data_IF_618025984588
#
_entry.id   IF_618025984588
#
_cell.length_a   1.000
_cell.length_b   1.000
_cell.length_c   1.000
_cell.angle_alpha   90.00
_cell.angle_beta   90.00
_cell.angle_gamma   90.00
#
_symmetry.space_group_name_H-M   'P 1'
#
loop_
_entity.id
_entity.type
_entity.pdbx_description
1 polymer ?
#
# COMPACT_ATOMS: atom_id res chain seq x y z
N UNK A 1 14.32 24.43 -1.63
CA UNK A 1 14.33 24.24 -2.35
C UNK A 1 14.56 23.56 -3.66
N UNK A 2 16.05 22.74 -2.79
CA UNK A 2 16.92 21.59 -3.23
C UNK A 2 16.36 20.29 -3.45
N UNK A 3 15.83 19.90 -2.94
CA UNK A 3 15.73 18.26 -2.27
C UNK A 3 14.61 17.92 -3.29
N UNK A 4 13.40 18.35 -3.07
CA UNK A 4 12.28 17.63 -4.45
C UNK A 4 12.60 17.72 -5.93
N UNK A 5 13.30 19.07 -6.29
CA UNK A 5 13.91 19.12 -7.50
C UNK A 5 14.54 18.02 -8.18
N UNK A 6 15.42 17.35 -7.09
CA UNK A 6 16.39 16.38 -7.58
C UNK A 6 15.56 14.91 -7.93
N UNK A 7 14.36 14.72 -6.74
CA UNK A 7 13.81 13.32 -7.51
C UNK A 7 12.99 13.47 -8.58
N UNK A 8 12.33 14.43 -8.81
CA UNK A 8 11.45 14.72 -9.97
C UNK A 8 12.54 14.80 -11.71
N UNK A 9 13.77 15.23 -11.14
CA UNK A 9 14.76 15.25 -11.84
C UNK A 9 15.22 13.29 -12.84
N UNK A 10 15.11 12.43 -11.46
CA UNK A 10 15.17 11.09 -11.80
C UNK A 10 14.41 10.50 -12.03
N UNK A 11 13.27 11.06 -12.43
CA UNK A 11 11.82 10.07 -12.87
C UNK A 11 12.30 10.28 -14.40
N UNK A 12 11.70 8.71 -14.76
CA UNK A 12 11.58 8.03 -15.94
C UNK A 12 10.11 7.65 -16.78
N UNK A 13 10.31 7.88 -17.88
CA UNK A 13 9.14 7.72 -18.30
C UNK A 13 8.78 6.34 -18.45
N UNK A 14 7.85 5.94 -17.93
CA UNK A 14 7.13 4.26 -17.68
C UNK A 14 7.37 3.79 -19.25
N UNK A 15 6.90 4.38 -19.59
CA UNK A 15 6.33 3.65 -21.40
C UNK A 15 8.19 3.70 -21.89
N UNK A 16 8.93 4.28 -22.28
CA UNK A 16 10.35 3.90 -23.11
C UNK A 16 11.28 4.26 -21.91
N UNK A 17 11.48 4.58 -21.29
CA UNK A 17 12.79 5.01 -19.75
C UNK A 17 12.83 6.02 -20.26
N UNK A 18 13.07 7.12 -21.09
CA UNK A 18 13.63 8.54 -21.23
C UNK A 18 13.02 9.32 -20.04
N UNK A 19 14.18 10.35 -19.70
CA UNK A 19 14.00 11.12 -18.76
C UNK A 19 12.47 12.38 -18.82
N UNK A 20 12.02 12.06 -17.46
CA UNK A 20 10.78 13.46 -17.79
C UNK A 20 10.92 14.13 -16.89
N UNK A 21 10.44 15.29 -17.99
CA UNK A 21 10.63 16.52 -17.43
C UNK A 21 8.96 16.84 -16.55
N UNK A 22 9.16 16.88 -15.14
CA UNK A 22 7.94 17.34 -13.91
C UNK A 22 8.11 18.69 -14.03
N UNK A 23 8.39 19.34 -14.83
CA UNK A 23 8.10 21.12 -14.16
C UNK A 23 6.94 21.90 -14.80
N UNK A 24 5.93 21.39 -15.25
CA UNK A 24 4.89 21.03 -15.28
C UNK A 24 3.45 20.77 -14.46
N UNK A 25 2.10 21.03 -14.34
CA UNK A 25 1.31 20.08 -13.85
C UNK A 25 0.74 19.01 -14.46
N UNK A 26 1.11 19.20 -16.10
CA UNK A 26 0.63 17.81 -17.16
C UNK A 26 2.32 17.25 -17.30
N UNK A 27 2.07 16.47 -16.74
CA UNK A 27 3.69 15.48 -16.75
C UNK A 27 3.72 14.65 -18.18
N UNK A 28 4.74 15.34 -18.99
CA UNK A 28 4.71 14.81 -20.79
C UNK A 28 5.98 14.54 -21.22
N UNK A 29 6.35 13.15 -21.57
CA UNK A 29 7.70 12.35 -21.85
C UNK A 29 7.69 13.05 -23.50
N UNK A 30 8.88 13.74 -23.43
CA UNK A 30 9.24 14.82 -24.69
C UNK A 30 9.93 13.21 -25.80
N UNK A 31 10.04 12.96 -25.94
CA UNK A 31 10.55 11.24 -26.37
C UNK A 31 9.58 10.81 -27.33
N UNK A 32 8.32 10.08 -26.34
CA UNK A 32 7.52 9.12 -26.57
C UNK A 32 5.88 9.38 -27.02
N UNK A 33 5.36 10.93 -26.20
CA UNK A 33 4.54 12.19 -26.79
C UNK A 33 3.74 11.03 -25.12
N UNK A 34 3.98 10.39 -24.39
CA UNK A 34 3.38 9.97 -23.68
C UNK A 34 2.51 10.67 -21.84
N UNK A 35 1.53 11.11 -21.69
CA UNK A 35 1.01 12.14 -20.98
C UNK A 35 0.80 11.11 -19.31
N UNK A 36 0.61 12.05 -18.64
CA UNK A 36 0.48 11.38 -17.24
C UNK A 36 -0.20 12.29 -16.59
N UNK A 37 -1.43 12.09 -15.74
CA UNK A 37 -2.46 13.07 -15.14
C UNK A 37 -1.64 12.42 -13.81
N UNK A 38 -2.17 13.66 -12.85
CA UNK A 38 -2.24 12.75 -11.24
C UNK A 38 -3.90 12.52 -10.44
N UNK A 39 -3.68 12.13 -9.58
CA UNK A 39 -4.61 11.23 -9.28
C UNK A 39 -4.87 12.34 -7.97
N UNK A 40 -5.67 13.57 -7.61
CA UNK A 40 -5.33 14.07 -6.56
C UNK A 40 -3.72 15.03 -7.10
N UNK A 41 -3.17 14.64 -5.58
CA UNK A 41 -1.16 15.26 -5.76
C UNK A 41 -0.42 14.35 -6.13
N UNK A 42 -0.87 12.68 -6.95
CA UNK A 42 -0.07 11.60 -6.84
C UNK A 42 -0.01 11.52 -8.06
N UNK A 43 1.10 11.64 -9.03
CA UNK A 43 1.69 11.37 -9.99
C UNK A 43 1.30 9.89 -10.68
N UNK A 44 0.28 9.47 -11.55
CA UNK A 44 0.30 8.34 -12.72
C UNK A 44 1.35 7.98 -13.40
N UNK A 45 2.23 7.23 -12.83
CA UNK A 45 3.58 6.80 -13.54
C UNK A 45 3.39 5.38 -14.08
N UNK A 46 2.22 4.96 -15.33
CA UNK A 46 1.84 4.03 -15.86
C UNK A 46 1.92 4.20 -17.10
N UNK A 47 2.87 2.73 -17.75
CA UNK A 47 2.66 2.94 -18.97
C UNK A 47 1.51 3.06 -19.98
N UNK A 48 0.13 2.62 -19.77
CA UNK A 48 -0.93 3.05 -19.96
C UNK A 48 -1.96 3.92 -18.64
N UNK A 49 -1.96 4.80 -18.47
CA UNK A 49 -1.96 5.59 -17.13
C UNK A 49 -3.56 5.52 -17.64
N UNK A 50 -4.37 6.14 -18.71
CA UNK A 50 -5.85 6.45 -18.59
C UNK A 50 -6.74 4.66 -19.02
N UNK A 51 -5.68 3.70 -19.14
CA UNK A 51 -6.35 1.99 -18.60
C UNK A 51 -6.67 2.06 -17.85
N UNK A 52 -5.48 1.93 -17.10
CA UNK A 52 -5.97 2.45 -14.99
C UNK A 52 -6.75 2.92 -14.55
N UNK A 53 -7.10 4.48 -15.27
CA UNK A 53 -8.18 5.30 -14.56
C UNK A 53 -9.38 4.90 -14.59
N UNK A 54 -9.36 4.02 -16.37
CA UNK A 54 -11.03 3.30 -16.47
C UNK A 54 -10.77 1.73 -15.50
N UNK A 55 -10.04 1.27 -15.71
CA UNK A 55 -10.06 0.24 -14.45
C UNK A 55 -10.38 0.56 -13.01
N UNK A 56 -10.29 1.73 -12.33
CA UNK A 56 -10.33 2.04 -10.65
C UNK A 56 -11.66 2.27 -10.80
N UNK A 57 -12.04 3.50 -12.45
CA UNK A 57 -13.50 3.90 -12.09
C UNK A 57 -14.49 2.94 -11.81
N UNK A 58 -14.18 2.01 -12.86
CA UNK A 58 -14.60 0.54 -12.70
C UNK A 58 -14.84 0.14 -11.29
N UNK A 59 -13.30 -0.25 -10.89
CA UNK A 59 -13.50 -1.32 -9.69
C UNK A 59 -14.53 -0.38 -8.36
N UNK A 60 -14.01 1.05 -8.04
CA UNK A 60 -15.50 1.83 -7.53
C UNK A 60 -16.78 1.55 -7.69
N UNK A 61 -17.10 1.42 -9.17
CA UNK A 61 -18.46 1.57 -9.58
C UNK A 61 -19.19 -0.10 -8.78
N UNK A 62 -17.96 -1.10 -9.05
CA UNK A 62 -18.30 -2.26 -8.94
C UNK A 62 -18.64 -2.33 -7.20
N UNK A 63 -17.72 -1.72 -6.28
CA UNK A 63 -17.90 -1.73 -4.47
C UNK A 63 -19.24 -0.75 -4.19
N UNK A 64 -19.55 0.36 -5.04
CA UNK A 64 -20.65 0.46 -5.00
C UNK A 64 -21.94 -0.24 -5.04
N UNK A 65 -22.47 -0.90 -6.18
CA UNK A 65 -23.04 -1.63 -6.50
C UNK A 65 -23.15 -2.90 -5.13
N UNK A 66 -22.14 -3.84 -4.68
CA UNK A 66 -21.77 -4.95 -3.89
C UNK A 66 -22.55 -3.98 -2.67
N UNK A 67 -21.89 -2.92 -2.17
CA UNK A 67 -22.46 -2.14 -0.72
C UNK A 67 -23.61 -2.37 -0.83
N UNK A 68 -24.52 -1.82 -1.88
CA UNK A 68 -25.84 -1.45 -2.15
C UNK A 68 -27.08 -2.30 -1.79
N UNK A 69 -26.04 -3.41 -2.39
CA UNK A 69 -26.44 -5.16 -2.49
C UNK A 69 -26.70 -5.90 -1.33
N UNK A 70 -25.53 -5.98 -0.20
CA UNK A 70 -25.02 -6.06 1.02
C UNK A 70 -26.18 -5.08 2.00
N UNK A 71 -26.23 -3.67 1.88
CA UNK A 71 -26.90 -3.09 2.77
C UNK A 71 -28.39 -3.24 2.88
N UNK A 72 -29.30 -3.16 1.54
CA UNK A 72 -30.44 -3.93 1.06
C UNK A 72 -30.74 -5.29 1.67
N UNK A 73 -29.75 -6.61 1.42
CA UNK A 73 -30.45 -7.35 1.82
C UNK A 73 -30.04 -7.72 3.39
N UNK A 74 -29.20 -6.41 4.34
CA UNK A 74 -29.36 -6.68 5.83
C UNK A 74 -30.60 -5.88 6.06
N UNK A 75 -31.01 -5.09 5.64
CA UNK A 75 -32.14 -4.21 6.14
C UNK A 75 -33.56 -5.21 5.84
N UNK A 76 -33.82 -5.91 4.61
CA UNK A 76 -34.57 -6.79 4.41
C UNK A 76 -34.62 -7.48 5.13
N UNK A 77 -33.44 -8.52 5.78
CA UNK A 77 -33.37 -9.67 6.67
C UNK A 77 -33.42 -8.75 8.36
N UNK A 78 -33.52 -7.31 8.26
CA UNK A 78 -33.95 -7.15 9.99
C UNK A 78 -35.29 -6.93 9.56
N UNK A 79 -36.12 -6.21 8.50
CA UNK A 79 -37.47 -6.25 8.45
C UNK A 79 -38.54 -7.26 8.67
N UNK A 80 -37.59 -9.22 8.99
CA UNK A 80 -38.18 -9.95 9.32
C UNK A 80 -39.03 -9.92 10.60
N UNK A 81 -40.09 -9.91 11.08
CA UNK A 81 -41.01 -9.92 12.06
C UNK A 81 -40.90 -10.91 13.91
N UNK A 82 -40.14 -12.05 13.13
CA UNK A 82 -39.95 -13.36 13.34
C UNK A 82 -38.16 -13.17 14.43
N UNK A 83 -37.55 -12.37 13.71
CA UNK A 83 -35.95 -11.62 14.39
C UNK A 83 -36.16 -10.92 15.78
N UNK A 84 -35.42 -11.85 16.69
CA UNK A 84 -34.73 -10.90 17.82
C UNK A 84 -34.83 -9.62 17.72
N UNK A 85 -35.34 -8.83 19.02
CA UNK A 85 -35.08 -7.44 18.44
C UNK A 85 -33.37 -7.02 18.69
N UNK A 86 -32.42 -7.82 19.48
CA UNK A 86 -30.78 -7.99 19.01
C UNK A 86 -30.36 -7.73 17.74
N UNK A 87 -30.78 -8.66 17.19
CA UNK A 87 -30.90 -9.29 15.93
C UNK A 87 -31.05 -8.24 14.84
N UNK A 88 -32.29 -7.42 15.04
CA UNK A 88 -32.37 -6.53 14.25
C UNK A 88 -31.62 -5.14 14.13
N UNK A 89 -31.28 -4.90 15.46
CA UNK A 89 -29.92 -3.46 15.83
C UNK A 89 -29.20 -4.21 15.33
N UNK A 90 -28.09 -5.36 15.29
CA UNK A 90 -27.17 -6.02 14.79
C UNK A 90 -27.48 -5.85 13.59
N UNK A 91 -27.96 -6.08 12.65
CA UNK A 91 -28.44 -5.89 11.15
C UNK A 91 -28.42 -4.67 10.86
N UNK A 92 -28.86 -3.86 11.54
CA UNK A 92 -29.06 -2.21 11.34
C UNK A 92 -28.07 -1.44 11.41
N UNK A 93 -27.51 -1.68 12.45
CA UNK A 93 -26.01 -1.34 12.82
C UNK A 93 -24.75 -1.91 11.18
N UNK A 94 -25.05 -2.72 11.14
CA UNK A 94 -23.98 -3.38 10.00
C UNK A 94 -24.25 -2.58 8.96
N UNK A 95 -25.92 -2.81 8.32
CA UNK A 95 -26.15 -1.97 7.06
C UNK A 95 -25.92 -0.15 7.36
N UNK A 96 -25.87 0.17 8.47
CA UNK A 96 -25.00 1.62 8.71
C UNK A 96 -23.64 1.60 8.42
N UNK A 97 -22.88 0.57 9.08
CA UNK A 97 -21.47 0.67 8.96
C UNK A 97 -21.25 0.19 7.61
N UNK A 98 -21.38 -0.34 6.98
CA UNK A 98 -21.05 -0.54 5.57
C UNK A 98 -21.28 0.70 4.41
N UNK A 99 -22.38 1.39 4.64
CA UNK A 99 -23.15 2.39 3.77
C UNK A 99 -21.56 3.60 4.23
N UNK A 100 -21.69 4.19 5.36
CA UNK A 100 -20.70 4.91 5.52
C UNK A 100 -19.04 4.85 5.24
N UNK A 101 -19.23 3.58 5.55
CA UNK A 101 -17.71 3.27 5.06
C UNK A 101 -17.20 3.11 3.15
N UNK A 102 -18.81 2.83 2.53
CA UNK A 102 -18.83 3.06 1.21
C UNK A 102 -18.87 4.61 0.76
N UNK A 103 -19.59 5.64 1.57
CA UNK A 103 -19.53 6.86 1.23
C UNK A 103 -18.06 7.58 1.56
N UNK A 104 -17.61 7.10 2.71
CA UNK A 104 -16.26 7.63 2.70
C UNK A 104 -14.94 7.07 2.02
N UNK A 105 -15.20 6.40 1.61
CA UNK A 105 -14.65 5.84 -0.18
C UNK A 105 -14.56 6.52 -0.70
N UNK A 106 -15.97 6.69 -1.22
CA UNK A 106 -16.66 8.07 -2.67
C UNK A 106 -16.16 9.12 -2.40
N UNK A 107 -16.18 9.86 -0.97
CA UNK A 107 -15.66 11.22 -0.93
C UNK A 107 -14.52 11.46 -1.05
N UNK A 108 -13.40 10.59 -0.83
CA UNK A 108 -12.04 10.47 -0.40
C UNK A 108 -11.32 10.03 -2.15
N UNK A 109 -11.64 8.99 -2.51
CA UNK A 109 -11.18 8.23 -3.88
C UNK A 109 -12.08 8.76 -4.88
N UNK A 110 -13.32 9.07 -5.20
CA UNK A 110 -14.42 9.43 -5.96
C UNK A 110 -13.93 10.69 -6.42
N UNK A 111 -13.92 11.40 -5.42
CA UNK A 111 -12.85 12.66 -6.01
C UNK A 111 -11.70 12.74 -6.39
N UNK A 112 -10.89 11.92 -6.19
CA UNK A 112 -9.51 12.22 -6.70
C UNK A 112 -9.52 11.27 -8.21
N UNK A 113 -10.69 10.22 -8.64
CA UNK A 113 -11.07 9.54 -9.32
C UNK A 113 -11.75 10.61 -10.75
N UNK A 114 -12.04 11.39 -10.14
CA UNK A 114 -12.87 12.42 -10.81
C UNK A 114 -13.68 11.86 -12.23
N UNK A 115 -14.78 12.71 -13.02
CA UNK A 115 -15.47 12.12 -13.05
C UNK A 115 -16.94 11.35 -13.35
N UNK A 116 -17.86 10.77 -13.51
CA UNK A 116 -19.22 10.47 -12.52
C UNK A 116 -18.81 8.57 -12.50
N UNK A 117 -19.30 8.39 -11.42
CA UNK A 117 -18.88 7.19 -11.20
C UNK A 117 -20.42 6.44 -10.90
N UNK A 118 -20.77 5.25 -11.95
CA UNK A 118 -21.73 4.77 -11.60
C UNK A 118 -21.46 3.21 -11.11
N UNK A 119 -22.35 3.17 -10.90
CA UNK A 119 -22.78 1.34 -10.02
C UNK A 119 -23.07 0.18 -11.04
N UNK A 120 -21.86 -0.60 -11.45
CA UNK A 120 -21.72 -1.71 -12.16
C UNK A 120 -22.53 -3.03 -11.84
N UNK A 121 -23.08 -3.62 -12.97
CA UNK A 121 -23.35 -4.93 -12.30
C UNK A 121 -22.36 -5.69 -12.38
N UNK A 122 -21.88 -7.00 -11.31
CA UNK A 122 -21.31 -7.57 -11.71
C UNK A 122 -21.33 -8.86 -10.99
N UNK A 123 -21.01 -10.10 -11.00
CA UNK A 123 -21.30 -11.51 -10.29
C UNK A 123 -20.17 -11.81 -9.62
N UNK A 124 -19.09 -10.32 -9.02
CA UNK A 124 -17.99 -11.34 -8.53
C UNK A 124 -17.60 -9.99 -7.78
N UNK A 125 -16.53 -10.25 -6.72
CA UNK A 125 -15.91 -9.19 -5.64
C UNK A 125 -14.78 -8.49 -6.64
N UNK A 126 -14.61 -7.80 -6.51
CA UNK A 126 -13.48 -6.88 -7.23
C UNK A 126 -12.47 -6.94 -5.91
N UNK A 127 -11.46 -7.96 -6.16
CA UNK A 127 -10.41 -8.37 -5.43
C UNK A 127 -9.67 -6.81 -5.31
N UNK A 128 -9.30 -6.70 -4.54
CA UNK A 128 -8.81 -5.66 -3.63
C UNK A 128 -9.15 -4.49 -2.87
N UNK A 129 -9.90 -3.23 -3.42
CA UNK A 129 -10.18 -2.73 -2.69
C UNK A 129 -11.09 -2.67 -1.04
N UNK A 130 -11.89 -3.78 -0.96
CA UNK A 130 -12.64 -4.00 0.73
C UNK A 130 -11.16 -5.11 1.01
N UNK A 131 -10.71 -6.35 0.42
CA UNK A 131 -10.05 -6.72 1.23
C UNK A 131 -8.40 -5.88 1.59
N UNK A 132 -8.15 -4.93 1.18
CA UNK A 132 -7.29 -4.03 1.77
C UNK A 132 -6.98 -3.22 2.75
N UNK A 133 -8.59 -2.74 2.88
CA UNK A 133 -9.26 -1.75 3.43
C UNK A 133 -8.61 -1.63 5.09
N UNK A 134 -8.29 -2.94 6.00
CA UNK A 134 -7.43 -3.30 6.97
C UNK A 134 -6.21 -2.70 7.09
N UNK A 135 -5.31 -2.29 5.79
CA UNK A 135 -4.32 -2.07 6.15
C UNK A 135 -4.40 -0.28 6.81
N UNK A 136 -5.66 0.27 6.07
CA UNK A 136 -5.79 1.47 6.58
C UNK A 136 -6.10 1.45 8.44
N UNK A 137 -6.84 1.01 8.94
CA UNK A 137 -7.18 0.98 9.94
C UNK A 137 -6.07 0.38 11.10
N UNK A 138 -5.13 -0.52 10.72
CA UNK A 138 -3.80 -0.61 11.31
C UNK A 138 -2.96 -0.05 11.74
N UNK A 139 -2.79 0.60 10.28
CA UNK A 139 -1.51 2.10 10.07
C UNK A 139 -1.93 3.03 10.44
N UNK A 140 -3.16 3.14 10.56
CA UNK A 140 -3.55 5.15 10.90
C UNK A 140 -4.86 5.05 12.23
N UNK A 141 -5.06 4.22 12.67
CA UNK A 141 -6.67 4.08 13.76
C UNK A 141 -6.65 3.06 14.53
N UNK A 142 -5.96 1.80 14.59
CA UNK A 142 -5.82 1.08 15.95
C UNK A 142 -4.63 0.99 16.63
N UNK A 143 -4.75 2.32 17.75
CA UNK A 143 -3.69 3.01 18.48
C UNK A 143 -2.86 1.71 18.96
N UNK A 144 -3.50 0.98 19.93
CA UNK A 144 -2.42 0.40 20.96
C UNK A 144 -2.18 -0.49 20.00
N UNK A 145 -3.10 -1.79 19.10
CA UNK A 145 -2.77 -2.74 18.37
C UNK A 145 -2.19 -2.80 17.06
N UNK A 146 -2.37 -1.64 16.25
CA UNK A 146 -1.71 -1.25 15.35
C UNK A 146 -0.09 -0.78 15.08
N UNK A 147 -0.34 0.12 16.17
CA UNK A 147 1.11 1.01 16.66
C UNK A 147 2.17 -0.73 17.07
N UNK A 148 1.68 -1.63 17.86
CA UNK A 148 2.45 -2.74 18.38
C UNK A 148 2.74 -3.51 16.83
N UNK A 149 1.79 -3.55 15.94
CA UNK A 149 2.64 -4.25 14.90
C UNK A 149 3.74 -3.63 14.26
N UNK A 150 2.77 -1.89 14.11
CA UNK A 150 4.07 -1.28 13.31
C UNK A 150 5.72 -1.30 14.05
N UNK A 151 5.19 -1.05 15.55
CA UNK A 151 6.90 -1.18 15.85
C UNK A 151 7.44 -2.53 15.90
N UNK A 152 6.95 -3.76 16.13
CA UNK A 152 7.47 -4.73 15.37
C UNK A 152 7.99 -4.73 14.28
N UNK A 153 7.69 -4.34 13.53
CA UNK A 153 8.27 -4.03 11.92
C UNK A 153 9.64 -2.99 11.63
N UNK A 154 9.20 -2.10 12.68
CA UNK A 154 10.54 -0.93 12.99
C UNK A 154 11.45 -2.30 13.30
N UNK A 155 11.01 -2.47 14.65
CA UNK A 155 12.38 -3.38 15.60
C UNK A 155 12.59 -4.86 14.41
N UNK A 156 11.93 -5.11 14.11
CA UNK A 156 13.01 -6.35 12.89
C UNK A 156 13.94 -5.78 12.06
N UNK A 157 13.15 -4.22 10.83
CA UNK A 157 14.19 -3.92 10.24
C UNK A 157 15.62 -2.96 10.96
N UNK A 158 15.39 -2.45 12.17
CA UNK A 158 16.52 -2.04 13.00
C UNK A 158 17.34 -2.82 13.38
N UNK A 159 16.94 -4.69 13.61
CA UNK A 159 17.61 -5.70 14.17
C UNK A 159 18.87 -5.97 13.06
N UNK A 160 18.55 -5.96 11.49
CA UNK A 160 19.12 -6.18 10.22
C UNK A 160 20.01 -5.05 9.81
N UNK A 161 19.61 -3.76 10.01
CA UNK A 161 20.32 -2.43 9.39
C UNK A 161 21.79 -2.24 9.46
N UNK A 162 22.39 -2.22 9.46
CA UNK A 162 23.76 -2.25 9.15
C UNK A 162 24.19 -0.20 9.53
N UNK A 163 23.75 0.29 9.31
CA UNK A 163 23.07 1.72 9.61
C UNK A 163 21.66 2.20 9.57
N UNK A 164 21.30 3.23 10.61
CA UNK A 164 20.31 3.87 10.65
C UNK A 164 20.14 5.38 9.76
N UNK A 165 21.14 5.16 8.76
CA UNK A 165 21.28 6.35 7.98
C UNK A 165 20.43 5.81 6.29
N UNK A 166 18.69 5.41 6.17
CA UNK A 166 18.43 5.30 5.28
C UNK A 166 18.81 6.25 3.74
N UNK A 167 19.35 7.48 3.92
CA UNK A 167 19.28 8.20 3.18
C UNK A 167 18.15 8.67 1.78
N UNK A 168 18.31 8.49 0.93
CA UNK A 168 17.23 8.61 -0.05
C UNK A 168 16.75 6.99 -0.12
N UNK A 169 15.36 7.15 0.09
CA UNK A 169 14.84 5.63 0.09
C UNK A 169 13.73 5.52 -1.09
N UNK A 170 13.29 4.41 -1.08
CA UNK A 170 12.42 3.79 -1.92
C UNK A 170 11.39 2.85 -1.15
N UNK A 171 10.50 2.59 -0.91
CA UNK A 171 9.61 1.99 -0.73
C UNK A 171 8.19 1.37 -1.67
N UNK A 172 8.49 -0.09 -2.40
CA UNK A 172 7.78 -0.49 -3.04
C UNK A 172 6.97 -1.22 -2.82
N UNK A 173 5.57 -1.44 -3.16
CA UNK A 173 4.63 -1.83 -2.33
C UNK A 173 4.17 -1.44 -1.23
N UNK A 174 3.93 0.03 -1.14
CA UNK A 174 4.26 0.57 0.47
C UNK A 174 2.72 0.64 0.80
N UNK A 175 1.63 -0.18 -0.14
CA UNK A 175 0.46 -0.37 0.67
C UNK A 175 -0.50 1.14 1.37
N UNK A 176 -0.34 0.96 2.49
CA UNK A 176 -1.35 2.41 3.29
C UNK A 176 0.36 3.13 3.95
N UNK A 177 1.16 2.93 3.64
CA UNK A 177 2.37 3.48 4.01
C UNK A 177 2.94 3.82 5.34
N UNK A 178 2.21 3.13 6.02
CA UNK A 178 2.77 3.28 8.01
C UNK A 178 4.52 3.04 8.03
N UNK A 179 4.29 1.96 7.84
CA UNK A 179 6.16 1.62 7.81
C UNK A 179 6.84 2.49 7.09
N UNK A 180 6.53 3.32 5.58
CA UNK A 180 7.62 3.92 5.02
C UNK A 180 7.70 5.52 5.38
N UNK A 181 6.63 5.78 6.47
CA UNK A 181 5.94 7.02 7.20
C UNK A 181 7.10 7.30 8.57
N UNK A 182 7.06 5.62 9.00
CA UNK A 182 8.26 5.22 9.99
C UNK A 182 9.10 5.45 9.71
N UNK A 183 9.58 3.99 8.63
CA UNK A 183 11.40 4.34 8.65
C UNK A 183 11.50 5.93 8.53
N UNK A 184 10.96 6.66 7.24
CA UNK A 184 11.25 8.22 7.32
C UNK A 184 11.65 9.08 8.42
N UNK A 185 10.86 8.86 9.73
CA UNK A 185 10.89 9.34 10.90
C UNK A 185 11.70 9.09 11.40
N UNK A 186 12.17 7.54 11.65
CA UNK A 186 12.84 7.02 13.23
C UNK A 186 14.40 6.79 12.41
N UNK A 187 14.53 6.04 10.60
CA UNK A 187 15.64 5.92 10.57
C UNK A 187 16.42 6.42 9.35
N UNK A 188 16.34 7.70 10.14
CA UNK A 188 17.27 8.86 9.15
C UNK A 188 16.89 8.72 7.65
N UNK A 189 16.38 8.43 6.88
CA UNK A 189 15.77 8.96 5.65
C UNK A 189 15.78 10.06 5.56
N UNK A 190 16.45 10.84 4.57
CA UNK A 190 16.24 12.03 3.98
C UNK A 190 15.57 13.31 3.23
N UNK A 191 14.91 11.29 2.37
CA UNK A 191 13.85 12.07 1.10
C UNK A 191 13.76 10.47 0.96
N UNK A 192 11.99 10.40 0.72
CA UNK A 192 11.23 9.32 0.67
C UNK A 192 10.30 9.00 -0.56
N UNK A 193 10.69 8.39 -1.30
CA UNK A 193 9.66 8.01 -2.47
C UNK A 193 8.99 6.57 -2.08
N UNK A 194 7.27 6.72 -2.24
CA UNK A 194 6.23 5.34 -2.12
C UNK A 194 6.04 5.38 -3.24
N UNK A 195 5.90 3.98 -3.81
CA UNK A 195 5.29 3.43 -5.09
C UNK A 195 4.34 2.48 -4.49
N UNK A 196 3.76 2.49 -5.20
CA UNK A 196 2.40 1.30 -5.62
C UNK A 196 1.12 1.81 -6.32
N UNK A 197 0.67 0.53 -6.22
CA UNK A 197 -0.37 0.22 -8.00
C UNK A 197 -1.78 0.58 -7.22
N UNK A 198 -1.93 0.71 -5.94
CA UNK A 198 -3.40 0.57 -5.37
C UNK A 198 -3.57 2.13 -5.10
N UNK A 199 -4.59 2.95 -5.57
CA UNK A 199 -4.69 4.56 -5.94
C UNK A 199 -6.23 4.68 -4.54
N UNK A 200 -6.43 3.24 -4.39
CA UNK A 200 -7.73 3.62 -3.02
C UNK A 200 -6.82 3.80 -1.57
N UNK A 201 -5.77 2.93 -1.06
CA UNK A 201 -4.71 3.33 -0.17
C UNK A 201 -4.17 4.36 -0.33
N UNK A 202 -3.52 4.33 -1.32
CA UNK A 202 -2.25 5.46 -1.36
C UNK A 202 -3.23 7.33 -1.37
N UNK A 203 -4.18 7.22 -2.14
CA UNK A 203 -5.38 8.50 -1.51
C UNK A 203 -5.29 8.49 0.10
N UNK A 204 -5.80 8.13 0.56
CA UNK A 204 -5.94 7.87 1.89
C UNK A 204 -4.64 8.27 2.15
N UNK A 205 -3.93 7.31 2.58
CA UNK A 205 -2.10 7.50 3.06
C UNK A 205 -1.33 8.96 2.48
N UNK A 206 -1.87 9.53 1.46
CA UNK A 206 -1.33 10.70 1.03
C UNK A 206 -1.95 11.57 1.73
N UNK A 207 -3.32 11.75 2.21
CA UNK A 207 -3.99 12.88 2.87
C UNK A 207 -3.56 12.62 4.42
N UNK A 208 -3.59 11.44 5.28
CA UNK A 208 -3.25 11.31 6.32
C UNK A 208 -1.63 11.73 6.31
N UNK A 209 -0.89 11.73 5.79
CA UNK A 209 0.44 12.00 5.56
C UNK A 209 0.96 13.35 5.66
N UNK A 210 0.16 13.80 4.85
CA UNK A 210 -0.19 15.68 5.07
C UNK A 210 -1.03 16.51 5.57
N UNK A 211 -1.63 15.45 6.98
CA UNK A 211 -2.01 15.97 8.27
C UNK A 211 -3.04 16.04 8.01
N UNK A 212 -4.31 15.09 7.29
CA UNK A 212 -5.21 15.43 7.59
C UNK A 212 -6.11 14.49 8.29
N UNK A 213 -6.73 15.05 9.10
CA UNK A 213 -8.10 13.68 10.17
C UNK A 213 -8.82 13.02 8.85
N UNK A 214 -8.59 11.82 8.39
CA UNK A 214 -9.71 11.28 7.90
C UNK A 214 -10.58 9.79 8.86
N UNK A 215 -11.58 10.10 8.41
CA UNK A 215 -12.66 9.24 9.15
C UNK A 215 -13.52 7.89 8.20
N UNK A 216 -13.14 7.26 8.51
CA UNK A 216 -12.77 5.43 7.91
C UNK A 216 -14.08 4.91 9.19
N UNK A 217 -15.09 3.95 8.77
CA UNK A 217 -15.64 2.88 9.51
C UNK A 217 -15.21 1.83 9.20
N UNK A 218 -14.96 0.91 9.83
CA UNK A 218 -14.77 -0.46 10.58
C UNK A 218 -15.78 -0.85 10.51
N UNK A 219 -16.77 -1.55 9.73
CA UNK A 219 -17.72 -2.71 10.44
C UNK A 219 -17.61 -4.04 9.97
N UNK A 220 -18.02 -5.49 10.92
CA UNK A 220 -17.79 -6.17 11.01
C UNK A 220 -18.85 -7.43 11.26
N UNK A 221 -19.12 -7.98 10.60
CA UNK A 221 -19.89 -9.33 10.70
C UNK A 221 -20.26 -10.50 11.98
N UNK A 222 -18.33 -10.31 12.32
CA UNK A 222 -17.89 -11.00 13.35
C UNK A 222 -17.52 -10.23 14.89
N UNK A 223 -18.70 -10.29 15.28
CA UNK A 223 -18.43 -9.18 16.47
C UNK A 223 -19.20 -9.72 17.66
N UNK A 224 -18.51 -10.21 18.82
CA UNK A 224 -18.94 -10.61 20.36
C UNK A 224 -20.24 -9.54 20.71
N UNK A 225 -20.04 -8.23 20.61
CA UNK A 225 -20.82 -7.57 21.51
C UNK A 225 -21.02 -6.21 20.58
N UNK A 226 -22.74 -5.78 20.78
CA UNK A 226 -23.32 -4.77 19.53
C UNK A 226 -22.89 -3.69 19.17
N UNK A 227 -21.71 -2.87 20.35
CA UNK A 227 -20.94 -2.22 20.16
C UNK A 227 -20.33 -1.74 19.31
N UNK A 228 -19.69 -3.29 18.76
CA UNK A 228 -18.49 -3.83 18.26
C UNK A 228 -18.68 -3.68 16.59
N UNK A 229 -19.96 -3.35 15.80
CA UNK A 229 -20.45 -4.26 14.87
C UNK A 229 -19.99 -2.97 14.01
N UNK A 230 -20.15 -2.00 14.10
CA UNK A 230 -19.70 -0.76 13.48
C UNK A 230 -18.65 0.59 14.09
N UNK A 231 -17.60 0.83 13.69
CA UNK A 231 -16.86 1.98 14.70
C UNK A 231 -16.29 2.95 13.09
N UNK A 232 -16.63 4.33 13.58
CA UNK A 232 -15.99 5.13 13.20
C UNK A 232 -14.68 5.27 13.71
N UNK A 233 -13.53 5.49 13.00
CA UNK A 233 -12.05 5.88 13.52
C UNK A 233 -11.89 7.52 12.79
N UNK A 234 -10.66 8.13 13.60
CA UNK A 234 -10.35 8.82 12.79
C UNK A 234 -9.00 8.15 12.44
N UNK A 235 -8.22 8.47 11.15
CA UNK A 235 -7.40 8.21 10.69
C UNK A 235 -6.04 9.63 10.71
N UNK A 236 -5.00 9.38 11.83
CA UNK A 236 -4.00 10.34 11.71
C UNK A 236 -2.54 10.04 11.37
N UNK A 237 -1.93 10.49 11.18
CA UNK A 237 -0.61 10.10 11.32
C UNK A 237 -0.13 10.26 12.87
N UNK A 238 0.87 10.00 13.36
CA UNK A 238 0.82 9.62 14.75
C UNK A 238 2.33 10.82 15.05
N UNK A 239 2.95 11.49 14.57
CA UNK A 239 4.42 12.20 14.61
C UNK A 239 3.91 13.32 13.94
N UNK A 240 3.02 13.47 13.51
CA UNK A 240 2.29 14.90 12.77
C UNK A 240 2.78 14.61 11.65
N UNK A 241 2.94 15.40 10.37
CA UNK A 241 2.47 15.30 9.06
C UNK A 241 4.24 15.48 8.03
N UNK A 242 4.76 14.86 6.89
CA UNK A 242 5.48 15.27 6.41
C UNK A 242 5.19 15.80 5.18
N UNK A 243 6.08 16.96 4.44
CA UNK A 243 5.86 17.44 3.98
C UNK A 243 5.85 17.09 2.35
N UNK A 244 5.74 17.75 1.45
CA UNK A 244 5.81 17.21 -0.39
C UNK A 244 7.21 17.11 -1.04
N UNK A 245 8.03 17.84 0.34
CA UNK A 245 9.62 18.01 0.09
C UNK A 245 10.09 16.97 0.42
N UNK A 246 9.87 16.32 1.21
CA UNK A 246 10.49 15.03 1.94
C UNK A 246 10.09 13.70 1.18
N UNK A 247 9.09 13.37 1.46
CA UNK A 247 7.88 12.11 0.88
C UNK A 247 6.81 12.14 -0.05
N UNK A 248 7.27 11.19 -1.12
CA UNK A 248 6.85 11.43 -2.20
C UNK A 248 5.54 10.57 -2.58
N UNK A 249 4.39 10.46 -3.41
CA UNK A 249 3.92 9.79 -3.46
C UNK A 249 3.87 9.32 -5.11
N UNK A 250 4.44 8.03 -5.41
CA UNK A 250 3.91 7.38 -6.63
C UNK A 250 2.93 6.44 -7.07
N UNK A 251 1.69 6.49 -8.07
CA UNK A 251 1.50 5.19 -8.30
C UNK A 251 2.03 5.09 -9.58
N UNK A 252 2.53 3.81 -9.77
CA UNK A 252 3.50 3.02 -10.59
C UNK A 252 3.86 1.53 -10.34
N UNK A 253 4.05 0.77 -10.99
CA UNK A 253 4.27 -0.59 -11.55
C UNK A 253 5.74 -0.43 -10.84
N UNK A 254 5.41 -1.32 -9.12
CA UNK A 254 6.63 -1.68 -8.16
C UNK A 254 7.86 -3.10 -8.70
N UNK A 255 7.24 -3.45 -9.92
CA UNK A 255 8.43 -4.10 -10.59
C UNK A 255 8.82 -3.26 -11.84
N UNK A 256 8.99 -2.33 -11.50
CA UNK A 256 9.56 -1.11 -12.56
C UNK A 256 9.60 0.01 -12.49
N UNK A 257 10.10 0.62 -11.28
CA UNK A 257 9.58 1.80 -10.91
C UNK A 257 10.53 2.70 -11.60
N UNK A 258 9.54 3.73 -11.72
CA UNK A 258 10.21 4.80 -13.08
C UNK A 258 11.18 5.71 -12.77
N UNK A 259 12.50 5.30 -12.05
CA UNK A 259 13.15 6.19 -11.78
C UNK A 259 14.68 5.77 -12.46
N UNK A 260 15.45 6.59 -12.59
CA UNK A 260 16.59 6.58 -13.02
C UNK A 260 17.67 5.77 -12.25
N UNK A 261 18.79 4.96 -12.93
CA UNK A 261 19.63 4.41 -12.26
C UNK A 261 20.33 4.67 -11.02
N UNK A 262 20.94 4.34 -10.00
CA UNK A 262 21.38 4.86 -8.76
C UNK A 262 20.87 6.35 -8.36
N UNK A 263 19.67 5.55 -8.31
CA UNK A 263 18.70 7.15 -7.52
C UNK A 263 18.87 7.15 -6.03
N UNK A 264 18.78 5.45 -5.54
CA UNK A 264 18.41 5.54 -4.09
C UNK A 264 19.43 4.77 -3.09
N UNK A 265 19.36 5.09 -2.03
CA UNK A 265 20.23 4.69 -1.10
C UNK A 265 20.41 3.59 -0.56
N UNK A 266 18.78 3.16 -0.35
CA UNK A 266 17.79 2.36 -0.14
C UNK A 266 16.95 1.97 -0.97
N UNK A 267 16.38 0.33 -1.26
CA UNK A 267 15.36 0.40 -1.27
C UNK A 267 14.83 -0.59 -0.37
N UNK A 268 13.26 -0.49 -0.16
CA UNK A 268 12.68 -1.34 1.16
C UNK A 268 11.72 -2.28 0.46
N UNK A 269 11.27 -3.29 0.76
CA UNK A 269 9.68 -3.89 0.19
C UNK A 269 9.15 -4.42 1.11
N UNK A 270 8.17 -4.15 1.41
CA UNK A 270 7.41 -4.55 2.59
C UNK A 270 6.66 -5.56 2.27
N UNK A 271 6.21 -6.87 2.69
CA UNK A 271 5.38 -7.56 1.98
C UNK A 271 5.29 -7.46 0.81
N UNK A 272 6.01 -7.38 -0.44
CA UNK A 272 6.12 -7.28 -1.65
C UNK A 272 6.49 -8.43 -2.33
N UNK A 273 7.55 -8.84 -1.94
CA UNK A 273 8.34 -10.00 -2.94
C UNK A 273 7.52 -11.52 -3.42
N UNK A 274 6.57 -11.75 -2.51
CA UNK A 274 5.76 -12.91 -2.36
C UNK A 274 4.53 -12.66 -3.17
N UNK A 275 3.98 -11.48 -3.56
CA UNK A 275 3.48 -10.98 -4.28
C UNK A 275 3.72 -10.92 -5.53
N UNK A 276 4.80 -11.41 -5.88
CA UNK A 276 5.11 -10.69 -7.37
C UNK A 276 6.54 -12.25 -8.16
N UNK A 277 5.45 -13.53 -7.40
CA UNK A 277 6.83 -14.96 -7.79
C UNK A 277 7.38 -14.97 -9.19
N UNK A 278 6.37 -14.59 -9.83
CA UNK A 278 6.77 -15.24 -11.46
C UNK A 278 7.90 -13.78 -11.96
N UNK A 279 7.81 -12.78 -11.66
CA UNK A 279 8.67 -11.62 -12.21
C UNK A 279 9.82 -11.11 -11.12
N UNK A 280 9.94 -12.40 -10.05
CA UNK A 280 10.79 -12.02 -9.03
C UNK A 280 12.42 -11.50 -9.11
N UNK A 281 12.87 -12.21 -10.78
CA UNK A 281 14.21 -12.53 -10.99
C UNK A 281 14.46 -10.88 -11.66
N UNK A 282 13.15 -10.73 -12.43
CA UNK A 282 13.46 -9.05 -13.07
C UNK A 282 13.45 -8.37 -11.90
N UNK A 283 12.43 -8.54 -11.23
CA UNK A 283 11.96 -7.01 -9.85
C UNK A 283 13.77 -6.86 -9.26
N UNK A 284 14.43 -8.27 -8.93
CA UNK A 284 16.03 -8.17 -8.44
C UNK A 284 16.79 -7.09 -9.39
N UNK A 285 16.96 -7.59 -10.65
CA UNK A 285 17.71 -6.54 -11.61
C UNK A 285 17.32 -4.96 -11.63
N UNK A 286 15.69 -4.56 -11.51
CA UNK A 286 15.22 -3.46 -11.31
C UNK A 286 15.52 -3.39 -10.06
N UNK A 287 16.21 -3.59 -8.70
CA UNK A 287 16.72 -3.33 -7.22
C UNK A 287 17.64 -2.59 -7.49
N UNK A 288 18.41 -3.83 -8.21
CA UNK A 288 20.39 -3.71 -8.51
C UNK A 288 20.37 -2.42 -9.34
N UNK A 289 19.43 -1.96 -10.23
CA UNK A 289 19.66 -0.48 -10.65
C UNK A 289 19.38 0.63 -10.17
N UNK A 290 18.02 0.64 -9.16
CA UNK A 290 17.81 1.71 -8.56
C UNK A 290 18.80 2.24 -7.69
N UNK A 291 19.54 1.40 -6.95
CA UNK A 291 20.70 1.55 -5.99
C UNK A 291 22.36 2.32 -6.35
N UNK A 292 22.43 3.02 -6.09
CA UNK A 292 23.02 3.98 -6.01
C UNK A 292 24.77 2.34 -5.34
N UNK A 293 26.11 3.05 -5.79
CA UNK A 293 26.88 1.96 -5.51
C UNK A 293 27.37 2.47 -4.05
N UNK A 294 27.27 1.46 -3.30
CA UNK A 294 27.54 1.19 -1.67
C UNK A 294 25.88 1.44 -1.22
N UNK A 295 24.82 1.73 -2.28
CA UNK A 295 23.32 0.85 -1.46
C UNK A 295 23.11 -0.41 -1.04
N UNK A 296 21.46 -0.42 -0.87
CA UNK A 296 20.95 -1.37 0.26
C UNK A 296 19.44 -1.71 -0.03
N UNK A 297 19.45 -3.33 -0.06
CA UNK A 297 18.13 -3.56 -0.20
C UNK A 297 17.60 -4.29 0.98
N UNK A 298 16.37 -3.55 1.47
CA UNK A 298 15.69 -3.80 2.64
C UNK A 298 13.94 -4.52 2.57
N UNK A 299 14.21 -5.94 2.38
CA UNK A 299 12.65 -6.47 2.92
C UNK A 299 12.33 -7.02 4.16
N UNK A 300 11.08 -6.72 4.08
CA UNK A 300 10.49 -6.95 5.60
C UNK A 300 9.08 -7.75 5.04
N UNK A 301 8.82 -8.98 4.99
CA UNK A 301 7.24 -9.69 4.40
C UNK A 301 7.43 -11.06 5.00
N UNK A 302 6.50 -11.54 4.88
CA UNK A 302 6.29 -12.97 4.55
C UNK A 302 6.42 -13.84 3.37
N UNK A 303 6.96 -15.08 2.98
CA UNK A 303 6.71 -15.85 1.87
C UNK A 303 5.66 -16.55 1.46
N UNK A 304 4.38 -15.44 1.58
CA UNK A 304 3.29 -16.41 1.42
C UNK A 304 2.54 -15.53 0.02
N UNK A 305 2.48 -17.03 -0.74
CA UNK A 305 2.33 -16.54 -2.11
C UNK A 305 0.93 -16.66 -2.80
N UNK A 306 0.60 -15.96 -3.49
CA UNK A 306 -0.86 -16.28 -4.10
C UNK A 306 -1.17 -17.30 -4.01
N UNK A 307 -2.57 -18.34 -4.22
CA UNK A 307 -2.91 -19.36 -4.12
C UNK A 307 -2.59 -19.36 -6.06
N UNK A 308 -2.81 -18.68 -6.89
CA UNK A 308 -3.09 -18.96 -8.61
C UNK A 308 -1.43 -18.96 -9.06
N UNK A 309 -0.08 -18.41 -7.90
CA UNK A 309 0.92 -18.65 -8.44
C UNK A 309 1.51 -20.29 -8.54
N UNK A 310 2.55 -20.30 -9.40
CA UNK A 310 2.85 -21.74 -9.67
C UNK A 310 3.78 -22.12 -8.54
N UNK A 311 3.41 -23.46 -8.42
CA UNK A 311 4.14 -23.88 -7.23
C UNK A 311 5.16 -23.69 -7.48
N UNK A 312 5.87 -24.10 -8.42
CA UNK A 312 7.53 -23.98 -8.37
C UNK A 312 8.39 -22.39 -9.07
N UNK A 313 7.35 -21.38 -8.33
CA UNK A 313 7.64 -20.40 -7.72
C UNK A 313 7.16 -19.94 -6.96
N UNK A 314 7.38 -20.89 -5.57
CA UNK A 314 6.73 -19.99 -4.48
C UNK A 314 7.96 -20.84 -3.67
N UNK A 315 9.17 -19.56 -3.79
CA UNK A 315 10.60 -19.58 -3.07
C UNK A 315 10.41 -20.01 -1.68
N UNK A 316 11.03 -21.82 -1.13
CA UNK A 316 11.84 -21.33 0.34
C UNK A 316 12.38 -19.72 0.19
N UNK A 317 12.83 -19.67 1.82
CA UNK A 317 14.02 -18.91 2.16
C UNK A 317 15.13 -19.01 1.25
N UNK A 318 15.57 -20.42 1.14
CA UNK A 318 17.12 -20.90 1.05
C UNK A 318 16.99 -20.31 -0.55
N UNK A 319 15.87 -20.69 -1.04
CA UNK A 319 15.59 -20.67 -2.89
C UNK A 319 16.22 -19.32 -3.08
N UNK A 320 14.93 -18.67 -2.03
CA UNK A 320 15.00 -17.11 -2.68
C UNK A 320 16.55 -16.17 -2.10
N UNK A 321 17.37 -17.28 -1.42
CA UNK A 321 18.27 -16.43 -0.85
C UNK A 321 19.32 -16.56 -1.93
N UNK A 322 19.40 -18.46 -2.87
CA UNK A 322 19.97 -18.42 -3.62
C UNK A 322 19.81 -17.26 -4.76
N UNK A 323 18.76 -17.43 -5.21
CA UNK A 323 18.18 -16.14 -6.70
C UNK A 323 18.51 -14.56 -6.20
N UNK A 324 18.69 -14.39 -4.77
CA UNK A 324 18.78 -12.78 -4.00
C UNK A 324 20.69 -12.88 -4.47
N UNK A 325 21.13 -14.19 -4.44
CA UNK A 325 22.58 -14.25 -4.62
C UNK A 325 23.50 -14.53 -5.98
N UNK A 326 22.66 -15.10 -6.73
CA UNK A 326 22.54 -14.80 -8.56
C UNK A 326 22.28 -13.68 -9.08
N UNK A 327 21.68 -12.73 -8.22
CA UNK A 327 21.47 -11.33 -8.97
C UNK A 327 21.86 -10.58 -8.44
N UNK A 328 23.62 -10.95 -7.98
CA UNK A 328 24.53 -9.85 -7.72
C UNK A 328 24.51 -9.62 -6.01
N UNK A 329 23.57 -9.91 -5.32
CA UNK A 329 23.32 -9.54 -3.58
C UNK A 329 23.95 -10.31 -2.80
N UNK A 330 24.62 -9.87 -1.73
CA UNK A 330 25.18 -10.54 -0.53
C UNK A 330 24.09 -10.65 0.53
N UNK A 331 23.21 -11.06 0.65
CA UNK A 331 21.69 -10.80 1.94
C UNK A 331 23.31 -11.10 3.27
N UNK A 332 23.16 -10.11 4.07
CA UNK A 332 23.67 -10.23 5.55
C UNK A 332 23.36 -8.68 6.43
N UNK A 333 22.78 -8.55 7.58
CA UNK A 333 22.27 -9.95 8.57
C UNK A 333 20.75 -10.28 7.94
N UNK A 334 20.18 -11.19 8.29
CA UNK A 334 18.75 -11.42 8.25
C UNK A 334 18.53 -12.17 9.55
N UNK A 335 16.63 -12.17 9.63
CA UNK A 335 16.22 -12.42 10.62
C UNK A 335 14.74 -13.27 10.01
N UNK A 336 14.16 -13.86 11.16
CA UNK A 336 12.63 -14.55 10.82
C UNK A 336 12.24 -14.78 11.73
N UNK A 337 11.04 -14.18 11.84
CA UNK A 337 9.94 -14.34 13.68
C UNK A 337 8.65 -14.57 12.90
N UNK A 338 7.81 -14.91 13.86
CA UNK A 338 6.37 -14.60 14.11
C UNK A 338 5.70 -13.30 14.29
N UNK A 339 5.17 -12.90 13.82
CA UNK A 339 4.70 -11.60 13.98
C UNK A 339 3.12 -11.30 13.99
N UNK A 340 2.45 -10.84 14.18
CA UNK A 340 1.07 -10.20 14.62
C UNK A 340 0.86 -9.72 13.50
N UNK A 341 -0.38 -10.13 12.42
CA UNK A 341 -0.85 -9.29 11.49
C UNK A 341 -1.72 -8.80 11.32
N UNK A 342 -2.72 -7.40 11.26
CA UNK A 342 -4.38 -7.42 11.09
C UNK A 342 -4.64 -7.81 12.10
N UNK A 343 -4.57 -7.49 13.84
CA UNK A 343 -5.17 -8.21 14.62
C UNK A 343 -6.04 -7.01 15.31
N UNK A 344 -7.46 -6.99 14.80
CA UNK A 344 -8.11 -5.40 14.87
C UNK A 344 -8.83 -5.37 16.32
N UNK A 345 -8.79 -4.31 16.91
CA UNK A 345 -9.54 -4.18 17.91
C UNK A 345 -10.91 -4.23 18.52
N UNK A 346 -11.56 -4.85 16.80
CA UNK A 346 -13.42 -4.81 17.29
C UNK A 346 -13.45 -6.25 17.55
N UNK A 347 -12.63 -6.94 16.76
CA UNK A 347 -12.82 -8.17 16.69
C UNK A 347 -11.94 -9.63 17.40
N UNK A 348 -10.96 -9.13 17.74
CA UNK A 348 -9.87 -9.58 18.70
C UNK A 348 -9.04 -11.00 17.75
N UNK A 349 -9.30 -10.53 15.89
CA UNK A 349 -9.22 -11.62 15.26
C UNK A 349 -7.96 -11.19 14.59
N UNK A 350 -7.19 -12.16 14.29
CA UNK A 350 -6.00 -11.33 13.29
C UNK A 350 -5.23 -12.80 12.77
N UNK A 351 -4.27 -12.79 12.30
CA UNK A 351 -3.15 -13.23 11.65
C UNK A 351 -1.54 -14.01 12.63
N UNK A 352 -0.63 -14.88 12.65
CA UNK A 352 0.36 -15.22 12.61
C UNK A 352 1.02 -15.59 11.80
N UNK A 353 1.88 -14.30 11.11
CA UNK A 353 2.85 -14.56 10.02
C UNK A 353 4.61 -14.36 10.40
N UNK A 354 4.87 -15.59 9.56
CA UNK A 354 6.21 -15.22 9.86
C UNK A 354 7.15 -15.08 9.11
N UNK A 355 7.70 -13.75 9.21
CA UNK A 355 8.17 -12.60 8.64
C UNK A 355 9.52 -12.75 8.36
N UNK A 356 10.17 -12.83 7.47
CA UNK A 356 11.82 -12.53 6.97
C UNK A 356 12.29 -11.03 6.53
N UNK A 357 13.14 -11.01 7.39
CA UNK A 357 13.81 -9.41 7.28
C UNK A 357 15.08 -9.22 6.83
N UNK A 358 15.70 -9.13 5.97
CA UNK A 358 17.30 -9.14 5.65
C UNK A 358 17.17 -7.61 4.87
N UNK A 359 18.47 -7.54 5.21
CA UNK A 359 19.18 -6.52 3.95
C UNK A 359 20.47 -7.20 3.09
N UNK A 360 20.29 -6.86 1.88
CA UNK A 360 21.32 -7.40 1.15
C UNK A 360 21.95 -6.50 0.47
N UNK A 361 23.03 -6.26 0.11
CA UNK A 361 24.26 -5.29 -0.54
C UNK A 361 24.65 -5.34 -2.15
N UNK A 362 24.53 -4.67 -2.94
CA UNK A 362 25.33 -5.20 -4.33
C UNK A 362 26.00 -5.48 -4.52
N UNK A 363 26.84 -6.65 -4.80
CA UNK A 363 28.11 -6.98 -4.87
C UNK A 363 28.93 -6.65 -6.12
N UNK A 364 30.32 -5.95 -6.03
CA UNK A 364 30.69 -5.58 -6.76
C UNK A 364 31.70 -6.16 -7.84
#
# INVERSE_FOLDING_TARGET
>A
VGVVEQLRKRLRCARCGAALEAETPDIACSRCGQKYFRLGRIPVLLPRPDDHLTLWRRQLGLLMAQSRQMTGALEAEAGNPELAEGAKLRLNALAHGVRDQLRQIVDVVGSALGGPLEPQESTGLPRGVVEYSYLLYRDWAWEKAGNQECQQSIDSIRSVVTTEKLGRMLVVGAGACRLAYDLHRFLGATETAVVDIDPFLFVFAEAIVRGAVVQFTEASTTVQELSRIARTWDLTAPDGPLGEDVFHFFLANGLSPPFADGTFDTVVTPWFIDQVPPDLPGFLTAVHRLLRPGGRWINHGPLIYPVDAPISRRYSREELFDLVSRAGFRIEPWRGDSQRHLVSPLTERGKMEWVLTFEAQPVK
#
